data_IF_137302156956
#
_entry.id   IF_137302156956
#
_cell.length_a   1.000
_cell.length_b   1.000
_cell.length_c   1.000
_cell.angle_alpha   90.00
_cell.angle_beta   90.00
_cell.angle_gamma   90.00
#
_symmetry.space_group_name_H-M   'P 1'
#
loop_
_entity.id
_entity.type
_entity.pdbx_description
1 polymer ?
#
# COMPACT_ATOMS: atom_id res chain seq x y z
N UNK A 1 16.42 144.01 72.46
CA UNK A 1 15.45 143.03 72.65
C UNK A 1 15.29 142.27 71.65
N UNK A 2 14.44 141.33 71.44
CA UNK A 2 14.36 140.29 70.91
C UNK A 2 15.24 138.58 71.11
N UNK A 3 14.60 137.55 71.76
CA UNK A 3 15.49 136.50 71.87
C UNK A 3 14.04 135.96 71.88
N UNK A 4 13.33 135.12 71.25
CA UNK A 4 12.49 133.78 71.17
C UNK A 4 12.17 133.48 69.66
N UNK A 5 12.03 131.61 69.54
CA UNK A 5 11.76 130.57 68.74
C UNK A 5 13.22 129.71 68.48
N UNK A 6 12.63 128.77 69.27
CA UNK A 6 13.32 127.64 68.89
C UNK A 6 12.85 126.19 69.70
N UNK A 7 11.15 126.88 69.94
CA UNK A 7 10.69 124.73 70.67
C UNK A 7 9.54 124.66 70.14
N UNK A 8 9.36 124.04 69.09
CA UNK A 8 8.25 123.43 68.43
C UNK A 8 8.28 122.10 67.16
N UNK A 9 9.73 122.12 66.84
CA UNK A 9 10.22 120.28 66.12
C UNK A 9 10.37 119.33 67.08
N UNK A 10 10.64 118.96 68.11
CA UNK A 10 11.35 118.35 69.16
C UNK A 10 9.89 117.26 69.21
N UNK A 11 8.42 117.78 69.46
CA UNK A 11 7.14 117.45 70.04
C UNK A 11 6.95 116.34 69.08
N UNK A 12 6.91 117.09 67.83
CA UNK A 12 6.44 116.57 66.40
C UNK A 12 7.15 115.69 65.75
N UNK A 13 8.29 115.10 65.98
CA UNK A 13 9.49 114.30 66.01
C UNK A 13 8.72 112.79 66.66
N UNK A 14 8.81 113.19 68.04
CA UNK A 14 8.62 112.23 69.21
C UNK A 14 7.05 111.28 68.57
N UNK A 15 6.08 112.26 68.52
CA UNK A 15 4.53 111.87 68.46
C UNK A 15 4.61 110.99 67.10
N UNK A 16 5.12 111.34 65.65
CA UNK A 16 5.28 110.80 65.10
C UNK A 16 6.08 109.27 65.25
N UNK A 17 7.27 109.13 66.42
CA UNK A 17 8.07 107.64 65.99
C UNK A 17 7.06 106.89 67.37
N UNK A 18 6.36 108.06 67.71
CA UNK A 18 5.36 106.49 68.49
C UNK A 18 4.71 106.11 67.60
N UNK A 19 3.81 107.00 66.82
CA UNK A 19 2.80 106.49 65.93
C UNK A 19 3.70 104.90 64.58
N UNK A 20 4.78 105.56 64.09
CA UNK A 20 5.56 104.76 63.75
C UNK A 20 5.59 102.93 64.24
N UNK A 21 5.76 103.32 65.98
CA UNK A 21 6.49 102.11 66.67
C UNK A 21 5.17 101.52 66.55
N UNK A 22 3.77 102.03 67.05
CA UNK A 22 2.74 101.59 66.70
C UNK A 22 2.08 100.42 65.66
N UNK A 23 2.30 101.42 64.70
CA UNK A 23 2.31 100.97 63.21
C UNK A 23 2.88 99.74 63.17
N UNK A 24 4.58 99.44 63.79
CA UNK A 24 5.52 98.24 63.35
C UNK A 24 5.02 97.54 64.03
N UNK A 25 4.44 97.55 65.50
CA UNK A 25 3.86 96.49 66.02
C UNK A 25 2.44 96.03 65.55
N UNK A 26 1.95 96.47 65.17
CA UNK A 26 0.35 96.29 64.58
C UNK A 26 0.23 95.47 63.07
N UNK A 27 1.27 96.31 62.58
CA UNK A 27 2.38 95.16 61.38
C UNK A 27 2.54 93.80 61.71
N UNK A 28 3.47 93.74 62.65
CA UNK A 28 4.17 93.01 62.94
C UNK A 28 3.15 91.68 63.40
N UNK A 29 2.26 91.98 64.09
CA UNK A 29 1.22 91.35 65.01
C UNK A 29 0.51 90.70 63.33
N UNK A 30 -0.09 91.39 62.83
CA UNK A 30 -0.96 90.98 61.85
C UNK A 30 -0.45 89.99 60.77
N UNK A 31 0.99 90.18 60.21
CA UNK A 31 1.96 89.15 59.80
C UNK A 31 2.30 87.87 60.71
N UNK A 32 2.40 87.82 61.78
CA UNK A 32 2.67 87.06 62.75
C UNK A 32 0.93 85.96 62.82
N UNK A 33 0.12 86.48 63.10
CA UNK A 33 -1.30 86.02 62.93
C UNK A 33 -1.34 85.65 61.29
N UNK A 34 -1.15 86.48 60.41
CA UNK A 34 -1.27 85.37 58.64
C UNK A 34 -0.37 83.93 58.75
N UNK A 35 1.16 84.44 59.38
CA UNK A 35 1.56 83.17 59.20
C UNK A 35 1.78 81.87 59.96
N UNK A 36 0.91 81.84 61.32
CA UNK A 36 0.23 81.18 62.26
C UNK A 36 -0.94 80.39 61.74
N UNK A 37 -1.83 81.55 60.80
CA UNK A 37 -3.25 80.99 60.05
C UNK A 37 -2.57 79.79 58.71
N UNK A 38 -1.17 80.32 58.15
CA UNK A 38 -0.92 79.14 56.90
C UNK A 38 -0.20 77.84 57.54
N UNK A 39 -0.01 77.97 59.14
CA UNK A 39 1.08 77.10 58.96
C UNK A 39 -0.54 75.84 59.95
N UNK A 40 -1.22 76.50 60.23
CA UNK A 40 -2.98 75.68 60.60
C UNK A 40 -2.92 75.11 59.64
N UNK A 41 -2.84 75.79 58.23
CA UNK A 41 -4.03 75.14 57.17
C UNK A 41 -3.02 74.42 56.48
N UNK A 42 -1.74 74.32 56.80
CA UNK A 42 -0.22 73.31 55.47
C UNK A 42 -0.47 72.14 56.80
N UNK A 43 -0.59 72.10 58.00
CA UNK A 43 -1.15 71.20 58.79
C UNK A 43 -1.95 70.33 58.07
N UNK A 44 -3.44 70.86 58.46
CA UNK A 44 -4.81 70.69 58.49
C UNK A 44 -4.97 69.76 56.45
N UNK A 45 -3.31 70.27 55.30
CA UNK A 45 -3.62 69.38 53.94
C UNK A 45 -2.68 68.53 54.17
N UNK A 46 -2.00 68.65 54.94
CA UNK A 46 -0.63 67.27 54.99
C UNK A 46 -1.58 66.08 55.72
N UNK A 47 -2.24 66.43 56.42
CA UNK A 47 -3.18 65.06 57.58
C UNK A 47 -4.14 64.51 56.14
N UNK A 48 -4.64 65.94 55.62
CA UNK A 48 -5.68 64.99 54.57
C UNK A 48 -5.03 64.15 53.54
N UNK A 49 -3.40 64.83 52.89
CA UNK A 49 -2.82 64.06 52.06
C UNK A 49 -2.10 62.67 52.65
N UNK A 50 -1.90 62.88 53.58
CA UNK A 50 -1.84 61.48 54.80
C UNK A 50 -2.95 60.35 54.56
N UNK A 51 -4.27 60.70 55.17
CA UNK A 51 -5.64 60.09 55.08
C UNK A 51 -5.71 59.65 53.31
N UNK A 52 -5.50 60.51 52.89
CA UNK A 52 -5.33 59.61 51.17
C UNK A 52 -4.50 58.94 50.55
N UNK A 53 -3.32 59.17 51.19
CA UNK A 53 -2.36 57.97 50.53
C UNK A 53 -2.79 56.83 51.46
N UNK A 54 -2.57 56.63 52.64
CA UNK A 54 -3.21 55.15 53.54
C UNK A 54 -5.01 54.66 52.91
N UNK A 55 -5.44 55.64 52.56
CA UNK A 55 -6.76 54.73 51.84
C UNK A 55 -6.24 54.14 50.54
N UNK A 56 -5.70 54.86 49.88
CA UNK A 56 -4.79 54.47 48.30
C UNK A 56 -4.40 53.34 48.56
N UNK A 57 -3.27 52.80 49.95
CA UNK A 57 -2.56 51.79 49.73
C UNK A 57 -3.46 50.89 50.13
N UNK A 58 -4.47 51.08 51.08
CA UNK A 58 -5.55 49.97 51.62
C UNK A 58 -6.24 49.43 50.60
N UNK A 59 -6.61 50.42 49.75
CA UNK A 59 -7.29 49.78 48.31
C UNK A 59 -6.43 49.09 47.37
N UNK A 60 -5.27 49.45 47.46
CA UNK A 60 -4.04 48.85 46.80
C UNK A 60 -3.51 47.45 47.23
N UNK A 61 -3.79 46.96 48.70
CA UNK A 61 -3.38 45.78 49.24
C UNK A 61 -4.75 45.19 48.76
N UNK A 62 -6.04 45.47 48.72
CA UNK A 62 -7.26 44.89 48.54
C UNK A 62 -7.19 44.34 47.08
N UNK A 63 -7.18 45.35 46.22
CA UNK A 63 -7.15 44.95 44.72
C UNK A 63 -5.89 43.62 44.68
N UNK A 64 -5.12 43.84 45.35
CA UNK A 64 -3.36 42.99 45.07
C UNK A 64 -4.10 41.43 46.15
N UNK A 65 -4.36 41.16 47.40
CA UNK A 65 -5.02 40.01 47.29
C UNK A 65 -6.39 39.46 46.52
N UNK A 66 -7.17 40.71 45.92
CA UNK A 66 -7.88 40.12 44.96
C UNK A 66 -7.36 39.49 43.73
N UNK A 67 -6.15 39.82 43.36
CA UNK A 67 -5.32 39.30 42.07
C UNK A 67 -4.70 38.28 42.68
N UNK A 68 -4.33 37.86 43.82
CA UNK A 68 -3.67 37.21 44.05
C UNK A 68 -4.37 35.65 44.35
N UNK A 69 -5.69 36.14 44.85
CA UNK A 69 -6.76 35.05 45.13
C UNK A 69 -7.34 34.28 43.91
N UNK A 70 -7.45 35.61 42.29
CA UNK A 70 -7.66 35.13 41.46
C UNK A 70 -6.78 34.30 40.81
N UNK A 71 -5.27 34.74 40.20
CA UNK A 71 -4.31 34.07 39.86
C UNK A 71 -3.98 32.71 40.20
N UNK A 72 -4.36 32.60 41.65
CA UNK A 72 -4.16 31.28 42.80
C UNK A 72 -5.38 30.19 42.33
N UNK A 73 -6.29 30.59 41.86
CA UNK A 73 -7.58 30.27 41.45
C UNK A 73 -7.44 29.70 39.87
N UNK A 74 -6.64 30.43 39.08
CA UNK A 74 -6.55 30.00 37.29
C UNK A 74 -5.20 28.82 37.62
N UNK A 75 -4.25 29.13 38.38
CA UNK A 75 -3.32 28.60 38.51
C UNK A 75 -3.86 26.21 38.78
N UNK A 76 -4.64 26.52 39.97
CA UNK A 76 -5.47 25.29 40.18
C UNK A 76 -6.23 25.02 39.49
N UNK A 77 -6.79 25.78 38.49
CA UNK A 77 -7.78 24.98 37.32
C UNK A 77 -6.93 24.72 36.28
N UNK A 78 -5.94 25.45 35.81
CA UNK A 78 -5.25 24.95 35.54
C UNK A 78 -3.96 23.72 34.97
N UNK A 79 -3.94 23.53 36.63
CA UNK A 79 -3.51 21.98 37.07
C UNK A 79 -4.36 20.67 37.13
N UNK A 80 -5.87 21.15 37.69
CA UNK A 80 -6.89 20.06 36.99
C UNK A 80 -7.15 19.69 35.80
N UNK A 81 -6.97 21.21 35.28
CA UNK A 81 -7.11 20.24 33.47
C UNK A 81 -6.01 19.52 32.95
N UNK A 82 -4.81 19.92 33.76
CA UNK A 82 -3.65 19.57 33.30
C UNK A 82 -3.79 17.87 33.54
N UNK A 83 -4.10 17.55 34.73
CA UNK A 83 -4.68 15.81 35.47
C UNK A 83 -5.69 15.74 34.43
N UNK A 84 -6.65 16.32 33.93
CA UNK A 84 -7.04 15.18 33.14
C UNK A 84 -7.18 15.06 31.73
N UNK A 85 -6.13 15.76 31.14
CA UNK A 85 -5.48 15.55 30.05
C UNK A 85 -4.23 14.66 30.11
N UNK A 86 -3.46 14.54 30.69
CA UNK A 86 -2.72 13.22 31.04
C UNK A 86 -3.32 11.78 31.42
N UNK A 87 -4.83 12.05 32.03
CA UNK A 87 -4.86 10.79 32.26
C UNK A 87 -6.10 10.79 30.76
N UNK A 88 -6.14 11.72 30.33
CA UNK A 88 -6.85 10.93 28.68
C UNK A 88 -5.78 10.35 27.69
N UNK A 89 -4.71 11.37 27.67
CA UNK A 89 -3.48 10.70 26.77
C UNK A 89 -2.90 9.30 27.26
N UNK A 90 -2.98 8.83 28.77
CA UNK A 90 -2.78 7.53 28.99
C UNK A 90 -3.66 6.62 28.65
N UNK A 91 -5.11 7.16 28.84
CA UNK A 91 -5.97 5.94 28.33
C UNK A 91 -6.39 5.92 26.81
N UNK A 92 -5.44 6.96 26.03
CA UNK A 92 -5.65 6.76 24.52
C UNK A 92 -3.98 5.91 24.67
N UNK A 93 -3.31 5.87 25.18
CA UNK A 93 -1.93 5.26 24.27
C UNK A 93 -2.33 3.96 25.31
N UNK A 94 -3.11 3.69 25.92
CA UNK A 94 -3.46 2.42 26.47
C UNK A 94 -4.74 1.84 25.40
N UNK A 95 -5.89 2.42 24.87
CA UNK A 95 -6.33 2.09 23.44
C UNK A 95 -5.40 1.90 22.52
N UNK A 96 -4.30 2.72 21.98
CA UNK A 96 -3.39 2.28 21.12
C UNK A 96 -2.97 1.25 20.95
N UNK A 97 -2.21 0.98 22.12
CA UNK A 97 -1.46 -0.18 22.26
C UNK A 97 -2.46 -1.80 22.44
N UNK A 98 -3.23 -1.46 22.44
CA UNK A 98 -4.48 -2.76 22.39
C UNK A 98 -5.05 -3.16 21.49
N UNK A 99 -5.10 -1.78 20.16
CA UNK A 99 -5.35 -2.29 19.10
C UNK A 99 -3.97 -2.57 18.34
N UNK A 100 -3.05 -1.95 18.54
CA UNK A 100 -1.91 -2.19 17.65
C UNK A 100 -1.79 -4.12 18.26
N UNK A 101 -2.05 -4.37 19.37
CA UNK A 101 -1.82 -5.59 19.73
C UNK A 101 -3.05 -6.86 18.45
N UNK A 102 -4.52 -5.89 18.58
CA UNK A 102 -5.09 -7.21 18.08
C UNK A 102 -4.96 -6.60 16.32
N UNK A 103 -4.18 -5.89 15.26
CA UNK A 103 -3.78 -6.17 14.42
C UNK A 103 -2.36 -6.77 14.02
N UNK A 104 -1.49 -6.74 14.97
CA UNK A 104 -0.05 -7.88 14.80
C UNK A 104 -0.50 -9.64 15.44
N UNK A 105 -2.17 -9.55 16.16
CA UNK A 105 -2.50 -10.66 15.94
C UNK A 105 -3.83 -11.36 14.96
N UNK A 106 -4.00 -10.15 14.20
CA UNK A 106 -4.48 -10.18 12.83
C UNK A 106 -3.71 -10.47 11.50
N UNK A 107 -2.18 -9.96 11.79
CA UNK A 107 -1.02 -10.73 10.73
C UNK A 107 -1.18 -12.36 10.71
N UNK A 108 -1.70 -12.92 11.28
CA UNK A 108 -1.97 -14.37 11.41
C UNK A 108 -3.38 -14.45 9.98
N UNK A 109 -3.11 -13.00 9.46
CA UNK A 109 -4.34 -13.55 7.70
C UNK A 109 -3.36 -14.43 7.01
N UNK A 110 -3.24 -15.77 6.57
CA UNK A 110 -2.90 -16.65 6.00
C UNK A 110 -2.21 -15.54 4.53
N UNK A 111 -0.64 -15.47 4.40
CA UNK A 111 0.20 -14.46 3.46
C UNK A 111 -0.74 -15.15 1.99
N UNK A 112 -1.19 -14.25 1.42
CA UNK A 112 -1.63 -14.18 0.32
C UNK A 112 -0.57 -14.78 -0.62
N UNK A 113 -1.02 -16.12 -0.80
CA UNK A 113 -0.69 -17.07 -1.96
C UNK A 113 -0.95 -16.93 -3.57
N UNK A 114 0.18 -15.86 -3.94
CA UNK A 114 0.25 -15.30 -4.90
C UNK A 114 1.27 -15.67 -5.89
N UNK A 115 1.05 -16.05 -7.15
CA UNK A 115 2.34 -16.57 -8.19
C UNK A 115 2.39 -15.16 -9.19
N UNK A 116 3.75 -15.01 -8.99
CA UNK A 116 4.37 -13.68 -9.62
C UNK A 116 4.81 -14.01 -10.74
N UNK A 117 5.48 -13.29 -11.75
CA UNK A 117 6.83 -13.22 -12.84
C UNK A 117 7.76 -14.03 -12.17
N UNK A 118 8.00 -13.92 -10.92
CA UNK A 118 9.49 -14.37 -10.84
C UNK A 118 9.25 -15.74 -10.55
N UNK A 119 7.85 -16.03 -10.16
CA UNK A 119 7.98 -17.94 -10.15
C UNK A 119 7.59 -18.53 -11.26
N UNK A 120 7.16 -17.31 -12.25
CA UNK A 120 7.20 -18.38 -13.85
C UNK A 120 8.36 -18.89 -14.64
N UNK A 121 9.40 -17.42 -14.34
CA UNK A 121 10.74 -16.99 -15.06
C UNK A 121 11.22 -18.25 -15.90
N UNK A 122 11.73 -19.42 -14.92
CA UNK A 122 11.86 -20.74 -15.23
C UNK A 122 11.04 -21.56 -15.95
N UNK A 123 10.00 -21.13 -16.03
CA UNK A 123 9.49 -22.58 -16.74
C UNK A 123 8.37 -21.59 -18.10
N UNK A 124 8.22 -20.70 -18.28
CA UNK A 124 7.41 -20.39 -19.40
C UNK A 124 8.12 -20.20 -20.93
N UNK A 125 9.62 -20.87 -21.29
CA UNK A 125 9.60 -21.18 -22.46
C UNK A 125 9.57 -22.99 -22.62
N UNK A 126 9.35 -23.45 -21.28
CA UNK A 126 9.07 -24.64 -21.60
C UNK A 126 7.78 -25.32 -22.05
N UNK A 127 6.96 -24.40 -22.61
CA UNK A 127 5.85 -24.04 -23.00
C UNK A 127 5.79 -23.97 -24.82
N UNK A 128 5.73 -25.02 -25.61
CA UNK A 128 5.71 -24.93 -26.80
C UNK A 128 4.47 -24.88 -27.68
N UNK A 129 4.44 -24.62 -28.86
CA UNK A 129 3.16 -24.09 -30.17
C UNK A 129 3.12 -26.06 -30.62
N UNK A 130 2.25 -26.80 -30.41
CA UNK A 130 1.85 -27.59 -31.16
C UNK A 130 1.26 -27.25 -32.65
N UNK A 131 1.61 -27.57 -33.81
CA UNK A 131 1.01 -26.66 -34.85
C UNK A 131 0.49 -28.22 -36.24
N UNK A 132 -0.44 -28.46 -36.32
CA UNK A 132 -0.99 -29.72 -37.47
C UNK A 132 -1.42 -29.09 -38.47
N UNK A 133 -1.12 -29.64 -39.46
CA UNK A 133 -2.09 -29.78 -40.80
C UNK A 133 -2.87 -31.14 -40.52
N UNK A 134 -4.41 -30.90 -40.92
CA UNK A 134 -5.68 -31.59 -41.06
C UNK A 134 -5.65 -31.68 -42.44
N UNK A 135 -7.10 -32.08 -42.76
CA UNK A 135 -7.88 -32.07 -44.13
C UNK A 135 -8.25 -30.71 -44.23
N UNK A 136 -8.83 -30.25 -43.17
CA UNK A 136 -9.94 -29.07 -43.29
C UNK A 136 -8.86 -27.87 -43.43
N UNK A 137 -7.13 -27.45 -42.78
CA UNK A 137 -6.89 -26.61 -42.94
C UNK A 137 -5.62 -26.62 -41.82
N UNK A 138 -5.17 -26.15 -41.11
CA UNK A 138 -4.16 -25.71 -40.30
C UNK A 138 -4.27 -25.51 -38.61
N UNK A 139 -4.99 -26.29 -37.92
CA UNK A 139 -4.74 -26.17 -36.41
C UNK A 139 -3.32 -25.71 -35.36
N UNK A 140 -3.42 -25.20 -34.26
CA UNK A 140 -2.66 -25.13 -33.34
C UNK A 140 -3.26 -25.65 -32.06
N UNK A 141 -2.23 -25.56 -31.34
CA UNK A 141 -2.50 -26.22 -29.28
C UNK A 141 -1.06 -25.69 -28.88
N UNK A 142 -1.48 -26.03 -27.59
CA UNK A 142 0.14 -25.86 -26.71
C UNK A 142 0.48 -27.13 -26.26
N UNK A 143 2.01 -27.01 -26.27
CA UNK A 143 2.72 -28.63 -25.77
C UNK A 143 3.68 -27.73 -24.37
N UNK A 144 3.92 -29.21 -23.66
CA UNK A 144 5.09 -28.69 -22.32
C UNK A 144 6.20 -29.59 -22.49
N UNK A 145 7.39 -29.03 -22.88
CA UNK A 145 9.16 -29.55 -22.72
C UNK A 145 8.53 -30.68 -21.52
N UNK A 146 8.93 -32.12 -21.65
CA UNK A 146 9.30 -33.00 -20.58
C UNK A 146 10.38 -33.85 -21.11
N UNK A 147 11.40 -34.53 -19.65
CA UNK A 147 12.37 -35.38 -20.32
C UNK A 147 11.72 -37.04 -19.28
N UNK A 148 11.28 -37.65 -19.89
CA UNK A 148 11.07 -39.16 -19.72
C UNK A 148 12.34 -40.32 -19.92
N UNK A 149 12.36 -41.01 -18.68
CA UNK A 149 13.69 -42.34 -18.86
C UNK A 149 13.79 -42.82 -20.36
N UNK A 150 12.55 -43.41 -20.96
CA UNK A 150 12.55 -44.32 -22.16
C UNK A 150 12.72 -42.77 -23.60
N UNK A 151 12.33 -41.70 -23.17
CA UNK A 151 11.84 -40.76 -24.18
C UNK A 151 12.82 -39.38 -23.56
N UNK A 152 13.69 -38.84 -23.35
CA UNK A 152 14.37 -37.83 -22.88
C UNK A 152 14.14 -36.49 -23.09
N UNK A 153 13.55 -36.12 -24.41
CA UNK A 153 12.83 -35.07 -24.90
C UNK A 153 11.52 -35.14 -25.75
N UNK A 154 10.58 -34.89 -24.57
CA UNK A 154 8.98 -35.65 -25.47
C UNK A 154 8.34 -33.77 -24.96
N UNK A 155 7.30 -33.97 -25.67
CA UNK A 155 5.92 -32.95 -25.72
C UNK A 155 4.88 -33.33 -25.00
N UNK A 156 4.45 -33.21 -24.26
CA UNK A 156 3.10 -33.20 -23.26
C UNK A 156 2.24 -32.28 -23.54
N UNK A 157 1.13 -32.81 -24.66
CA UNK A 157 -0.18 -32.20 -25.15
C UNK A 157 -1.15 -32.59 -24.58
N UNK A 158 -2.83 -31.88 -25.27
CA UNK A 158 -4.13 -32.78 -25.07
C UNK A 158 -3.71 -33.55 -26.21
N UNK A 159 -4.50 -34.92 -26.44
CA UNK A 159 -4.92 -35.93 -27.63
C UNK A 159 -5.53 -35.07 -28.67
N UNK A 160 -6.41 -34.40 -28.33
CA UNK A 160 -7.64 -33.33 -29.66
C UNK A 160 -6.93 -33.03 -30.28
N UNK A 161 -5.62 -31.92 -29.67
CA UNK A 161 -4.69 -31.31 -30.44
C UNK A 161 -3.81 -31.54 -31.86
N UNK A 162 -3.44 -33.52 -31.74
CA UNK A 162 -3.06 -33.72 -32.37
C UNK A 162 -3.78 -34.68 -33.08
N UNK A 163 -5.21 -34.68 -32.42
CA UNK A 163 -6.30 -35.68 -33.47
C UNK A 163 -6.70 -35.87 -35.03
N UNK A 164 -6.71 -36.75 -35.19
CA UNK A 164 -6.87 -36.59 -37.00
C UNK A 164 -5.34 -35.96 -37.92
N UNK A 165 -4.99 -35.50 -37.27
CA UNK A 165 -3.74 -34.61 -37.82
C UNK A 165 -2.42 -35.89 -39.28
N UNK A 166 -2.56 -34.91 -40.28
CA UNK A 166 -1.66 -35.61 -41.10
C UNK A 166 -0.28 -35.28 -40.70
N UNK A 167 0.11 -34.29 -40.64
CA UNK A 167 1.22 -34.12 -40.27
C UNK A 167 1.53 -33.29 -39.02
N UNK A 168 2.32 -33.05 -38.09
CA UNK A 168 2.46 -32.02 -36.88
C UNK A 168 3.49 -31.40 -36.53
N UNK A 169 4.07 -30.56 -36.05
CA UNK A 169 5.64 -30.06 -35.68
C UNK A 169 5.20 -29.52 -34.48
N UNK A 170 6.60 -29.31 -33.98
CA UNK A 170 6.91 -28.03 -32.68
C UNK A 170 7.56 -26.89 -33.04
N UNK A 171 6.55 -25.92 -32.64
CA UNK A 171 7.46 -24.69 -32.49
C UNK A 171 8.01 -23.98 -30.68
N UNK A 172 9.18 -23.95 -30.73
CA UNK A 172 9.72 -23.04 -30.33
C UNK A 172 9.95 -21.99 -29.71
N UNK A 173 9.73 -21.11 -28.78
CA UNK A 173 9.90 -19.91 -29.13
C UNK A 173 10.72 -19.43 -27.35
N UNK A 174 12.08 -18.57 -27.84
CA UNK A 174 12.43 -17.70 -26.95
C UNK A 174 11.31 -17.07 -25.59
N UNK A 175 12.13 -16.15 -24.58
CA UNK A 175 11.54 -15.31 -23.79
C UNK A 175 10.76 -14.06 -24.24
N UNK A 176 11.17 -14.00 -25.53
CA UNK A 176 10.43 -12.69 -26.25
C UNK A 176 9.35 -13.19 -27.81
N UNK A 177 9.24 -14.45 -27.70
CA UNK A 177 8.15 -15.14 -28.91
C UNK A 177 9.10 -15.13 -30.06
N UNK A 178 10.51 -15.31 -30.37
CA UNK A 178 10.75 -15.63 -31.38
C UNK A 178 11.10 -17.00 -31.36
N UNK A 179 10.81 -17.34 -32.79
CA UNK A 179 10.95 -18.93 -32.88
C UNK A 179 13.06 -19.23 -33.12
N UNK A 180 12.67 -20.00 -32.18
CA UNK A 180 14.37 -20.87 -32.20
C UNK A 180 14.05 -22.23 -32.14
N UNK A 181 13.26 -22.69 -32.83
CA UNK A 181 13.24 -24.27 -33.19
C UNK A 181 11.82 -24.33 -33.76
N UNK A 182 12.02 -25.44 -34.78
CA UNK A 182 10.85 -26.19 -35.09
C UNK A 182 11.35 -27.66 -35.42
N UNK A 183 10.66 -28.55 -34.77
CA UNK A 183 10.98 -30.10 -35.19
C UNK A 183 9.63 -30.96 -35.47
N UNK A 184 10.49 -32.03 -36.45
CA UNK A 184 9.33 -33.30 -36.55
C UNK A 184 8.52 -33.33 -35.37
N UNK A 185 7.59 -34.21 -35.28
CA UNK A 185 7.50 -35.61 -34.89
C UNK A 185 8.25 -36.67 -34.73
N UNK A 186 8.88 -37.33 -34.28
CA UNK A 186 9.77 -38.95 -34.42
C UNK A 186 8.77 -39.95 -34.95
N UNK A 187 8.04 -40.29 -34.46
CA UNK A 187 6.79 -41.38 -33.90
C UNK A 187 6.20 -41.75 -32.48
N UNK A 188 4.63 -42.07 -33.00
CA UNK A 188 3.57 -42.63 -32.02
C UNK A 188 3.03 -41.44 -31.15
N UNK A 189 1.68 -41.33 -31.20
CA UNK A 189 0.89 -40.28 -30.14
C UNK A 189 1.20 -41.54 -29.05
N UNK A 190 1.99 -41.35 -28.06
CA UNK A 190 1.83 -42.24 -26.68
C UNK A 190 0.64 -41.35 -25.79
N UNK A 191 -0.16 -42.27 -24.99
CA UNK A 191 -0.97 -42.11 -23.99
C UNK A 191 -1.17 -42.48 -22.95
N UNK A 192 -0.66 -42.40 -21.71
CA UNK A 192 -0.60 -43.42 -20.37
C UNK A 192 -2.04 -43.56 -19.98
N UNK A 193 -3.16 -42.88 -20.48
CA UNK A 193 -4.61 -43.37 -20.00
C UNK A 193 -5.41 -42.34 -20.88
N UNK A 194 -6.25 -43.69 -21.24
CA UNK A 194 -6.84 -43.61 -22.62
C UNK A 194 -8.28 -42.65 -22.06
N UNK A 195 -8.58 -42.42 -21.03
CA UNK A 195 -9.46 -41.84 -20.19
C UNK A 195 -9.16 -40.12 -19.94
N UNK A 196 -8.43 -39.90 -20.82
CA UNK A 196 -7.63 -38.33 -20.31
C UNK A 196 -7.42 -38.42 -21.75
N UNK A 197 -7.52 -37.13 -22.34
CA UNK A 197 -7.18 -35.81 -23.34
C UNK A 197 -5.81 -35.72 -23.14
N UNK A 198 -5.07 -36.99 -23.36
CA UNK A 198 -3.15 -36.57 -23.22
C UNK A 198 -2.38 -37.23 -24.16
N UNK A 199 -1.78 -36.80 -24.82
CA UNK A 199 -0.90 -37.27 -25.99
C UNK A 199 0.77 -36.56 -25.73
N UNK A 200 1.78 -37.73 -25.81
CA UNK A 200 2.94 -37.49 -25.47
C UNK A 200 3.59 -37.90 -26.95
N UNK A 201 4.53 -36.97 -27.54
CA UNK A 201 4.77 -36.65 -28.54
C UNK A 201 6.61 -36.42 -28.45
N UNK A 202 7.29 -37.61 -29.47
CA UNK A 202 8.67 -37.87 -29.22
C UNK A 202 9.26 -36.48 -30.30
N UNK A 203 10.21 -36.21 -29.85
CA UNK A 203 10.95 -34.75 -30.53
C UNK A 203 11.36 -35.61 -31.88
N UNK A 204 11.37 -35.29 -32.84
CA UNK A 204 12.20 -35.86 -33.94
C UNK A 204 13.42 -35.15 -34.62
N UNK A 205 13.87 -34.73 -35.91
CA UNK A 205 14.69 -34.02 -36.31
C UNK A 205 14.05 -32.66 -36.11
N UNK A 206 14.71 -31.58 -36.24
CA UNK A 206 14.82 -29.67 -36.74
C UNK A 206 14.83 -30.18 -37.77
N UNK A 207 13.49 -29.03 -38.54
CA UNK A 207 13.52 -28.93 -39.89
C UNK A 207 13.30 -27.23 -39.92
N UNK A 208 13.77 -26.41 -38.97
CA UNK A 208 14.44 -24.87 -38.67
C UNK A 208 15.49 -24.81 -38.29
N UNK A 209 16.58 -23.80 -39.68
CA UNK A 209 17.77 -23.78 -39.93
C UNK A 209 18.33 -23.06 -38.67
N UNK A 210 17.71 -22.18 -37.91
CA UNK A 210 18.15 -21.15 -36.77
C UNK A 210 17.89 -22.57 -35.57
N UNK A 211 17.65 -23.94 -35.11
CA UNK A 211 17.09 -24.76 -34.20
C UNK A 211 18.71 -24.58 -33.70
N UNK A 212 18.14 -24.79 -32.49
CA UNK A 212 19.23 -24.85 -31.33
C UNK A 212 19.09 -26.16 -31.29
N UNK A 213 20.14 -27.12 -30.21
CA UNK A 213 20.26 -28.56 -30.04
C UNK A 213 19.29 -28.91 -29.27
N UNK A 214 18.40 -29.88 -29.33
CA UNK A 214 17.15 -30.09 -28.75
C UNK A 214 17.00 -30.34 -26.86
N UNK A 215 18.63 -31.22 -27.23
CA UNK A 215 18.92 -30.96 -25.22
C UNK A 215 18.98 -29.68 -24.57
N UNK A 216 19.35 -28.75 -25.11
CA UNK A 216 19.61 -27.01 -24.28
C UNK A 216 18.24 -26.21 -24.57
N UNK A 217 16.75 -26.66 -24.84
CA UNK A 217 15.15 -26.49 -24.27
C UNK A 217 15.54 -26.14 -23.47
N UNK A 218 14.39 -25.76 -22.64
CA UNK A 218 13.84 -25.51 -21.40
C UNK A 218 12.61 -26.84 -20.90
N UNK A 219 13.28 -28.00 -20.31
CA UNK A 219 13.09 -29.17 -19.57
C UNK A 219 12.45 -29.27 -18.08
N UNK A 220 12.53 -27.67 -17.64
CA UNK A 220 12.69 -27.42 -16.15
C UNK A 220 10.85 -28.30 -15.29
N UNK A 221 10.14 -27.75 -16.33
CA UNK A 221 8.30 -28.48 -16.15
C UNK A 221 8.73 -29.88 -15.51
N UNK A 222 9.99 -30.59 -16.12
CA UNK A 222 9.61 -32.32 -15.71
C UNK A 222 9.53 -32.03 -14.13
N UNK A 223 10.90 -31.67 -13.80
CA UNK A 223 10.97 -31.25 -12.18
C UNK A 223 10.35 -30.76 -10.92
N UNK A 224 9.09 -30.02 -12.12
CA UNK A 224 8.25 -29.47 -10.56
C UNK A 224 6.89 -29.90 -9.83
N UNK A 225 7.18 -30.06 -8.57
CA UNK A 225 6.03 -31.57 -8.21
C UNK A 225 4.63 -31.45 -8.72
N UNK A 226 3.92 -32.06 -8.57
CA UNK A 226 2.24 -32.05 -8.87
C UNK A 226 1.77 -31.51 -7.50
N UNK A 227 1.01 -30.63 -7.84
CA UNK A 227 -0.44 -30.00 -6.95
C UNK A 227 -1.05 -31.74 -5.90
N UNK A 228 -1.74 -31.28 -4.96
CA UNK A 228 -2.38 -31.98 -4.32
C UNK A 228 -3.60 -32.06 -5.03
N UNK A 229 -4.17 -33.70 -4.79
CA UNK A 229 -5.78 -33.76 -6.06
C UNK A 229 -6.81 -32.67 -5.60
N UNK A 230 -6.68 -31.96 -4.71
CA UNK A 230 -7.55 -31.20 -4.08
C UNK A 230 -7.71 -29.80 -3.53
N UNK A 231 -6.54 -29.46 -4.34
CA UNK A 231 -6.53 -27.84 -4.71
C UNK A 231 -7.42 -26.66 -4.53
N UNK A 232 -7.85 -26.15 -3.04
CA UNK A 232 -8.78 -25.55 -2.64
C UNK A 232 -9.72 -24.52 -3.96
N UNK A 233 -10.88 -24.45 -3.96
CA UNK A 233 -11.46 -23.23 -4.73
C UNK A 233 -11.03 -22.12 -3.77
N UNK A 234 -10.66 -20.71 -5.18
CA UNK A 234 -9.78 -19.96 -4.84
C UNK A 234 -8.30 -19.78 -4.47
N UNK A 235 -7.37 -20.93 -4.90
CA UNK A 235 -6.21 -20.90 -5.16
C UNK A 235 -5.83 -20.60 -6.30
N UNK A 236 -4.42 -19.44 -5.78
CA UNK A 236 -4.40 -19.33 -7.24
C UNK A 236 -3.61 -20.49 -8.64
N UNK A 237 -4.29 -20.07 -9.54
CA UNK A 237 -4.05 -20.57 -10.95
C UNK A 237 -3.58 -19.85 -12.12
N UNK A 238 -2.02 -20.41 -12.99
CA UNK A 238 -2.13 -19.39 -14.01
C UNK A 238 -1.77 -20.22 -15.28
N UNK A 239 -2.21 -19.93 -16.25
CA UNK A 239 -2.34 -20.70 -17.46
C UNK A 239 -1.70 -20.17 -18.13
N UNK A 240 -0.91 -20.95 -19.07
CA UNK A 240 0.62 -20.65 -19.68
C UNK A 240 0.34 -21.40 -21.23
N UNK A 241 0.41 -20.45 -22.48
CA UNK A 241 -0.20 -21.16 -23.72
C UNK A 241 0.05 -20.77 -25.08
N UNK A 242 -0.44 -20.96 -26.42
CA UNK A 242 -0.66 -20.27 -27.35
C UNK A 242 -1.76 -19.86 -27.90
N UNK A 243 -2.79 -18.91 -27.27
CA UNK A 243 -4.47 -18.93 -27.45
C UNK A 243 -4.44 -18.26 -28.82
N UNK A 244 -5.39 -18.35 -29.81
CA UNK A 244 -5.63 -18.04 -30.64
C UNK A 244 -6.05 -16.28 -30.78
N UNK A 245 -6.62 -16.02 -29.51
CA UNK A 245 -6.46 -14.67 -29.15
C UNK A 245 -5.38 -13.96 -29.63
N UNK A 246 -4.13 -14.86 -29.48
CA UNK A 246 -2.55 -13.88 -29.50
C UNK A 246 -2.20 -14.33 -30.68
N UNK A 247 -2.72 -14.71 -32.41
CA UNK A 247 -2.26 -14.88 -33.40
C UNK A 247 -1.98 -13.37 -33.65
N UNK A 248 -1.16 -13.12 -34.53
CA UNK A 248 -0.12 -12.16 -35.12
C UNK A 248 -0.48 -11.99 -36.60
N UNK A 249 -0.66 -10.81 -37.16
CA UNK A 249 0.07 -10.73 -38.42
C UNK A 249 0.87 -11.23 -39.58
N UNK A 250 2.02 -11.25 -38.74
CA UNK A 250 3.26 -12.07 -39.00
C UNK A 250 2.80 -13.70 -39.42
N UNK A 251 3.64 -14.23 -40.68
CA UNK A 251 3.62 -15.43 -40.98
C UNK A 251 4.90 -16.19 -41.00
N UNK A 252 5.07 -17.44 -40.89
CA UNK A 252 6.15 -18.20 -40.52
C UNK A 252 5.76 -19.61 -41.92
N UNK A 253 6.40 -19.53 -42.82
CA UNK A 253 6.24 -20.45 -43.44
C UNK A 253 7.21 -21.57 -43.17
N UNK A 254 6.38 -23.29 -42.86
CA UNK A 254 6.91 -24.29 -42.54
C UNK A 254 6.92 -25.70 -43.67
N UNK A 255 8.00 -25.83 -44.58
CA UNK A 255 8.10 -26.94 -45.27
C UNK A 255 7.22 -27.88 -45.41
N UNK A 256 7.09 -28.25 -44.46
CA UNK A 256 5.74 -29.42 -44.12
C UNK A 256 4.23 -29.07 -43.86
N UNK A 257 4.01 -28.06 -43.63
CA UNK A 257 2.70 -27.70 -43.08
C UNK A 257 2.30 -26.48 -43.62
N UNK A 258 3.26 -25.51 -44.36
CA UNK A 258 2.63 -24.32 -45.40
C UNK A 258 2.62 -23.01 -44.63
N UNK A 259 2.27 -22.23 -44.66
CA UNK A 259 1.76 -20.62 -44.29
C UNK A 259 1.40 -20.64 -43.04
N UNK A 260 2.15 -20.20 -41.58
CA UNK A 260 0.73 -20.78 -40.76
C UNK A 260 1.33 -18.84 -39.86
N UNK A 261 0.37 -18.57 -39.03
CA UNK A 261 0.36 -16.93 -38.24
C UNK A 261 1.56 -17.73 -37.07
N UNK A 262 1.92 -16.52 -36.75
CA UNK A 262 2.93 -17.13 -35.57
C UNK A 262 1.62 -16.27 -34.27
N UNK A 263 2.42 -17.03 -33.79
CA UNK A 263 1.04 -16.56 -32.01
C UNK A 263 1.70 -16.81 -31.07
N UNK A 264 1.67 -15.55 -30.04
CA UNK A 264 2.47 -15.18 -28.75
C UNK A 264 2.07 -16.24 -28.15
N UNK A 265 3.19 -17.04 -27.26
CA UNK A 265 2.84 -17.65 -25.66
C UNK A 265 2.20 -16.12 -25.07
N UNK A 266 1.23 -16.36 -24.05
CA UNK A 266 0.35 -15.74 -23.20
C UNK A 266 0.40 -16.49 -21.78
N UNK A 267 0.35 -15.41 -21.06
CA UNK A 267 0.35 -16.08 -19.48
C UNK A 267 -0.77 -15.54 -19.03
N UNK A 268 -2.22 -16.21 -18.50
CA UNK A 268 -3.20 -16.07 -17.82
C UNK A 268 -3.19 -16.46 -16.33
N UNK A 269 -3.43 -15.05 -15.83
CA UNK A 269 -4.02 -15.80 -14.37
C UNK A 269 -5.47 -15.52 -13.88
N UNK A 270 -5.67 -16.23 -12.80
CA UNK A 270 -6.99 -16.81 -12.01
C UNK A 270 -6.94 -17.34 -10.82
N UNK A 271 -7.97 -18.01 -10.58
CA UNK A 271 -8.45 -18.90 -9.56
C UNK A 271 -8.64 -20.11 -9.80
N UNK A 272 -8.70 -21.50 -9.16
CA UNK A 272 -9.60 -22.36 -8.97
C UNK A 272 -11.05 -22.04 -9.13
N UNK A 273 -12.03 -21.83 -9.50
CA UNK A 273 -13.01 -21.35 -9.20
C UNK A 273 -14.15 -22.97 -8.84
N UNK A 274 -13.86 -24.32 -9.17
CA UNK A 274 -14.63 -25.14 -8.53
C UNK A 274 -13.96 -26.73 -8.96
N UNK A 275 -14.64 -27.68 -9.17
CA UNK A 275 -14.21 -29.06 -9.52
C UNK A 275 -14.93 -29.99 -10.90
N UNK A 276 -14.99 -30.26 -11.34
CA UNK A 276 -15.30 -31.35 -12.28
C UNK A 276 -15.27 -32.58 -12.05
N UNK A 277 -16.24 -33.61 -11.43
CA UNK A 277 -15.86 -35.21 -11.35
C UNK A 277 -16.73 -35.83 -12.35
N UNK A 278 -17.13 -35.14 -13.08
CA UNK A 278 -18.24 -36.15 -14.51
C UNK A 278 -17.06 -36.86 -15.05
N UNK A 279 -15.81 -37.17 -15.01
CA UNK A 279 -14.85 -37.88 -15.62
C UNK A 279 -14.34 -38.95 -14.14
N UNK A 280 -13.77 -39.84 -14.80
CA UNK A 280 -13.37 -41.41 -13.77
C UNK A 280 -12.08 -40.29 -13.33
N UNK A 281 -10.93 -41.07 -11.73
CA UNK A 281 -10.30 -40.41 -11.32
C UNK A 281 -10.46 -39.38 -10.64
N UNK A 282 -9.28 -38.28 -10.42
CA UNK A 282 -9.26 -37.25 -9.43
C UNK A 282 -10.01 -36.41 -10.08
N UNK A 283 -10.81 -35.31 -9.67
CA UNK A 283 -11.35 -34.19 -10.14
C UNK A 283 -10.52 -33.17 -11.02
N UNK A 284 -11.14 -32.91 -11.88
CA UNK A 284 -10.35 -31.65 -12.57
C UNK A 284 -10.81 -30.05 -12.19
N UNK A 285 -10.41 -29.50 -12.64
CA UNK A 285 -10.25 -28.22 -11.77
C UNK A 285 -11.47 -26.98 -13.09
N UNK A 286 -12.67 -26.71 -12.51
CA UNK A 286 -12.78 -25.27 -13.53
C UNK A 286 -11.89 -24.16 -12.79
N UNK A 287 -11.30 -23.16 -13.73
CA UNK A 287 -10.61 -22.26 -13.75
C UNK A 287 -10.78 -20.99 -14.19
N UNK A 288 -11.06 -19.82 -13.41
CA UNK A 288 -11.99 -18.33 -14.14
C UNK A 288 -9.98 -17.63 -14.52
N UNK A 289 -9.31 -18.28 -14.81
CA UNK A 289 -7.96 -17.75 -15.88
C UNK A 289 -8.82 -17.88 -16.96
N UNK A 290 -8.25 -16.91 -17.63
CA UNK A 290 -8.93 -16.64 -19.25
C UNK A 290 -8.05 -18.03 -20.56
N UNK A 291 -9.13 -18.95 -20.66
CA UNK A 291 -9.06 -20.58 -21.69
C UNK A 291 -9.57 -20.23 -23.01
N UNK A 292 -8.82 -19.61 -24.10
CA UNK A 292 -9.15 -19.73 -25.52
C UNK A 292 -8.70 -21.10 -26.16
N UNK A 293 -9.19 -21.43 -27.44
CA UNK A 293 -9.04 -22.54 -27.83
C UNK A 293 -7.13 -21.88 -28.67
N UNK A 294 -6.61 -23.05 -28.36
CA UNK A 294 -5.24 -23.10 -28.65
C UNK A 294 -3.95 -23.28 -27.37
N UNK A 295 -4.90 -22.43 -26.32
CA UNK A 295 -4.23 -23.04 -25.06
C UNK A 295 -4.11 -24.56 -24.35
N UNK A 296 -5.13 -25.26 -24.96
CA UNK A 296 -5.45 -26.71 -24.72
C UNK A 296 -3.43 -27.72 -25.15
N UNK A 297 -3.26 -28.12 -24.12
CA UNK A 297 -1.86 -28.82 -23.76
C UNK A 297 -1.09 -28.17 -23.49
N UNK A 298 -1.04 -26.90 -23.03
CA UNK A 298 -0.36 -26.16 -22.54
C UNK A 298 0.01 -26.43 -20.73
N UNK A 299 0.01 -25.29 -20.04
CA UNK A 299 0.75 -25.70 -18.61
C UNK A 299 -0.15 -25.22 -17.80
N UNK A 300 -1.13 -25.70 -16.73
CA UNK A 300 -1.71 -24.78 -15.93
C UNK A 300 -0.51 -25.07 -14.16
N UNK A 301 -0.31 -24.15 -13.73
CA UNK A 301 0.48 -23.72 -12.87
C UNK A 301 -0.14 -23.31 -11.15
N UNK A 302 -0.40 -24.17 -10.24
CA UNK A 302 -0.91 -23.76 -9.08
C UNK A 302 0.03 -23.17 -7.94
N UNK A 303 -0.34 -22.87 -6.76
CA UNK A 303 0.80 -22.03 -6.11
C UNK A 303 0.10 -22.63 -4.39
N UNK A 304 0.34 -23.44 -3.82
CA UNK A 304 0.07 -23.83 -2.03
C UNK A 304 1.71 -23.46 -1.12
N UNK A 305 1.10 -24.22 0.10
CA UNK A 305 2.71 -23.25 1.16
C UNK A 305 3.38 -24.24 1.15
N UNK A 306 3.76 -24.93 0.03
CA UNK A 306 4.99 -26.08 -0.30
C UNK A 306 5.64 -25.11 -1.41
N UNK A 307 4.79 -23.69 -2.21
CA UNK A 307 5.25 -23.11 -3.21
C UNK A 307 4.70 -23.61 -4.84
N UNK A 308 5.41 -23.40 -5.93
CA UNK A 308 4.54 -23.77 -7.11
C UNK A 308 4.64 -25.49 -7.12
N UNK A 309 3.56 -25.53 -7.89
CA UNK A 309 2.80 -26.72 -8.36
C UNK A 309 2.55 -26.81 -10.04
N UNK A 310 2.22 -28.00 -10.38
CA UNK A 310 1.69 -28.86 -12.13
C UNK A 310 0.33 -29.39 -11.58
N UNK A 311 -0.59 -27.71 -11.47
CA UNK A 311 -2.10 -28.31 -11.71
C UNK A 311 -2.51 -29.33 -12.51
N UNK A 312 -2.24 -29.16 -13.90
CA UNK A 312 -3.05 -30.24 -14.69
C UNK A 312 -2.53 -29.44 -16.63
N UNK A 313 -3.09 -30.15 -17.33
CA UNK A 313 -3.44 -29.63 -18.86
C UNK A 313 -4.50 -28.62 -18.71
N UNK A 314 -4.32 -27.41 -19.16
CA UNK A 314 -5.15 -27.01 -19.75
C UNK A 314 -6.05 -27.43 -20.94
N UNK A 315 -7.37 -27.71 -20.95
CA UNK A 315 -8.24 -27.92 -22.32
C UNK A 315 -9.52 -27.18 -22.11
N UNK A 316 -9.95 -26.85 -23.86
CA UNK A 316 -10.97 -26.26 -23.87
C UNK A 316 -12.12 -26.77 -23.82
N UNK A 317 -12.80 -26.36 -22.90
CA UNK A 317 -14.49 -26.91 -22.86
C UNK A 317 -15.07 -25.77 -23.62
N UNK A 318 -16.26 -26.59 -24.72
CA UNK A 318 -17.50 -25.52 -24.31
C UNK A 318 -18.58 -25.73 -23.72
N UNK A 319 -18.84 -25.20 -22.42
CA UNK A 319 -19.93 -25.42 -21.47
C UNK A 319 -20.59 -24.10 -21.27
N UNK A 320 -21.69 -24.22 -21.67
CA UNK A 320 -22.98 -22.83 -21.79
C UNK A 320 -22.81 -22.46 -22.91
N UNK A 321 -23.65 -21.41 -22.74
CA UNK A 321 -23.80 -20.60 -24.53
C UNK A 321 -23.39 -19.37 -25.14
N UNK A 322 -22.97 -18.87 -23.41
CA UNK A 322 -22.54 -17.52 -23.43
C UNK A 322 -21.18 -17.11 -22.44
N UNK A 323 -20.66 -17.87 -21.92
CA UNK A 323 -19.25 -18.04 -21.63
C UNK A 323 -18.51 -19.32 -21.35
N UNK A 324 -17.77 -19.32 -21.74
CA UNK A 324 -16.29 -20.52 -22.02
C UNK A 324 -15.84 -20.69 -20.25
N UNK A 325 -16.23 -21.73 -19.47
CA UNK A 325 -15.33 -21.96 -18.40
C UNK A 325 -14.04 -22.46 -18.53
N UNK A 326 -12.67 -22.08 -17.93
CA UNK A 326 -11.53 -23.05 -18.11
C UNK A 326 -11.77 -24.29 -17.42
N UNK A 327 -11.06 -25.01 -18.23
CA UNK A 327 -11.15 -26.53 -17.39
C UNK A 327 -9.75 -26.89 -17.66
N UNK A 328 -9.34 -27.62 -16.22
CA UNK A 328 -7.69 -28.19 -16.06
C UNK A 328 -7.92 -29.41 -15.90
N UNK A 329 -7.74 -30.20 -16.95
CA UNK A 329 -7.23 -31.68 -16.22
C UNK A 329 -6.30 -31.74 -14.98
N UNK A 330 -6.49 -32.61 -14.27
CA UNK A 330 -6.02 -32.45 -13.10
C UNK A 330 -4.73 -33.80 -13.37
N UNK A 331 -3.52 -33.54 -13.01
CA UNK A 331 -2.08 -33.81 -13.58
C UNK A 331 -2.03 -34.83 -12.49
N UNK A 332 -2.71 -35.50 -11.94
CA UNK A 332 -2.52 -37.03 -11.47
C UNK A 332 -3.26 -37.93 -12.23
N UNK A 333 -4.39 -37.42 -13.10
CA UNK A 333 -4.79 -38.49 -13.55
C UNK A 333 -4.02 -38.60 -15.31
N UNK A 334 -3.09 -37.60 -15.33
CA UNK A 334 -2.51 -37.67 -16.57
C UNK A 334 -0.96 -37.99 -16.39
N UNK A 335 -0.14 -38.37 -15.43
CA UNK A 335 1.04 -39.11 -15.17
C UNK A 335 0.49 -39.54 -13.71
N UNK A 336 1.70 -40.78 -13.76
CA UNK A 336 1.13 -42.04 -12.75
C UNK A 336 2.23 -41.60 -11.75
N UNK A 337 1.21 -41.54 -10.00
CA UNK A 337 2.09 -41.51 -9.31
C UNK A 337 3.70 -41.78 -9.30
N UNK A 338 4.38 -41.11 -9.08
CA UNK A 338 6.04 -40.65 -8.88
C UNK A 338 6.42 -41.33 -7.63
#
# INVERSE_FOLDING_TARGET
MAKRITISLAWHIMVIGIIVIIFLLSTLGFFSYKLYQKVLTTEKIQKEILDKQNIDILEREQKSKVLIDLQQKALDDAKLELTKTKTDAEKTNAKIKSLSQAVENQSLLPKEIVISSNDLASYTTGVVQVICSKSDGISSGSGTLWTFKEEPYSVVTNYHVVKDSIKCVISLTNSVNETIGIFKIKDAVYTFNKNTDEAILSIGESIYSKSVPIANYNYSLSTVRKCQNDMPVGSPVVIIGYPAYAKRNSTLDINTIGMVNVIYRTVTNGIISGYDSSQPGNANYFVSAKIDNGNSGGMALGKDGKGLCILGLPTWLTVGNYETQGLVQNISNIFPAQ
#
